data_IF_052434819215
#
_entry.id   IF_052434819215
#
_cell.length_a   1.000
_cell.length_b   1.000
_cell.length_c   1.000
_cell.angle_alpha   90.00
_cell.angle_beta   90.00
_cell.angle_gamma   90.00
#
_symmetry.space_group_name_H-M   'P 1'
#
loop_
_entity.id
_entity.type
_entity.pdbx_description
1 polymer ?
#
# COMPACT_ATOMS: atom_id res chain seq x y z
N UNK A 1 7.62 -10.49 6.94
CA UNK A 1 8.06 -8.85 6.18
C UNK A 1 7.30 -7.84 5.86
N UNK A 2 7.75 -6.83 6.97
CA UNK A 2 6.74 -5.78 6.91
C UNK A 2 7.70 -4.72 6.09
N UNK A 3 6.51 -4.92 4.53
CA UNK A 3 6.86 -4.14 3.29
C UNK A 3 5.72 -2.77 3.16
N UNK A 4 5.36 -1.91 4.01
CA UNK A 4 4.81 -1.54 3.66
C UNK A 4 4.35 -0.40 2.54
N UNK A 5 3.61 -0.56 1.56
CA UNK A 5 2.69 0.48 0.54
C UNK A 5 2.31 1.16 0.18
N UNK A 6 2.47 1.89 -0.47
CA UNK A 6 1.13 3.37 -0.52
C UNK A 6 0.45 3.05 -1.68
N UNK A 7 -0.98 2.90 -1.45
CA UNK A 7 -2.28 2.99 -2.32
C UNK A 7 -2.37 4.29 -3.38
N UNK A 8 -3.61 3.86 -3.95
CA UNK A 8 -3.92 5.02 -5.20
C UNK A 8 -4.72 5.81 -4.46
N UNK A 9 -5.24 4.77 -2.98
CA UNK A 9 -6.17 5.26 -2.37
C UNK A 9 -5.63 5.95 -2.10
N UNK A 10 -5.16 6.60 -0.93
CA UNK A 10 -4.32 7.39 -0.53
C UNK A 10 -4.05 6.57 1.15
N UNK A 11 -4.19 5.18 1.15
CA UNK A 11 -3.98 4.21 2.09
C UNK A 11 -2.94 3.35 2.46
N UNK A 12 -2.13 3.35 3.40
CA UNK A 12 -0.98 2.31 3.57
C UNK A 12 -1.30 1.38 4.30
N UNK A 13 -0.60 0.19 2.89
CA UNK A 13 -0.69 -0.86 3.64
C UNK A 13 0.39 -1.35 4.25
N UNK A 14 0.29 -2.52 4.77
CA UNK A 14 1.83 -2.87 5.80
C UNK A 14 2.73 -3.82 4.95
N UNK A 15 2.31 -4.47 3.46
CA UNK A 15 2.52 -4.96 2.51
C UNK A 15 1.57 -5.21 1.34
N UNK A 16 2.50 -5.64 0.34
CA UNK A 16 1.81 -5.39 -1.40
C UNK A 16 0.94 -6.28 -1.16
N UNK A 17 0.61 -7.76 -0.58
CA UNK A 17 -0.80 -8.34 -0.73
C UNK A 17 -2.35 -7.78 -0.28
N UNK A 18 -1.31 -7.01 1.20
CA UNK A 18 -3.26 -6.74 2.11
C UNK A 18 -3.59 -5.43 0.76
N UNK A 19 -2.29 -4.97 0.03
CA UNK A 19 -2.65 -3.71 -1.30
C UNK A 19 -3.63 -4.42 -2.13
N UNK A 20 -3.33 -5.47 -2.71
CA UNK A 20 -4.00 -6.19 -3.60
C UNK A 20 -5.06 -7.07 -3.17
N UNK A 21 -4.68 -7.42 -1.75
CA UNK A 21 -6.63 -7.91 -1.53
C UNK A 21 -7.89 -7.01 -1.28
N UNK A 22 -7.41 -5.40 -1.11
CA UNK A 22 -8.02 -4.01 -1.42
C UNK A 22 -8.43 -3.74 -2.54
N UNK A 23 -8.15 -4.44 -3.64
CA UNK A 23 -8.33 -3.96 -4.88
C UNK A 23 -7.83 -2.85 -5.58
N UNK A 24 -6.50 -2.37 -4.91
CA UNK A 24 -6.20 -0.76 -5.11
C UNK A 24 -4.74 -1.12 -5.87
N UNK A 25 -4.66 0.14 -6.40
CA UNK A 25 -3.23 -0.13 -7.43
C UNK A 25 -2.27 0.52 -6.46
N UNK A 26 -0.95 0.14 -6.73
CA UNK A 26 0.21 0.61 -5.88
C UNK A 26 0.39 1.98 -6.35
N UNK A 27 0.48 3.30 -5.52
CA UNK A 27 0.78 4.79 -5.72
C UNK A 27 2.68 4.33 -6.20
N UNK A 28 3.06 4.06 -4.59
CA UNK A 28 4.72 4.01 -4.25
C UNK A 28 4.98 2.77 -3.41
N UNK A 29 6.21 2.30 -3.32
CA UNK A 29 6.81 1.73 -2.38
C UNK A 29 6.90 2.74 -1.18
N UNK A 30 6.66 1.85 0.40
CA UNK A 30 6.80 2.58 1.46
C UNK A 30 5.53 3.03 1.95
N UNK A 31 5.18 3.98 3.18
CA UNK A 31 4.03 4.19 3.71
C UNK A 31 3.38 5.95 2.48
N UNK A 32 1.95 5.61 2.64
CA UNK A 32 1.77 7.05 2.07
C UNK A 32 2.45 8.22 2.91
N UNK A 33 3.07 9.08 2.15
CA UNK A 33 2.84 10.42 3.08
C UNK A 33 1.52 11.12 3.70
N UNK A 34 1.08 10.77 4.28
CA UNK A 34 0.44 11.73 5.34
C UNK A 34 0.84 12.57 6.12
#
# INVERSE_FOLDING_TARGET
>A
MFKPVCGCDGKTYGNDCERMTAGTSKAHEGKCAS
#
